data_IF_050756040610
#
_entry.id   IF_050756040610
#
_cell.length_a   1.000
_cell.length_b   1.000
_cell.length_c   1.000
_cell.angle_alpha   90.00
_cell.angle_beta   90.00
_cell.angle_gamma   90.00
#
_symmetry.space_group_name_H-M   'P 1'
#
loop_
_entity.id
_entity.type
_entity.pdbx_description
1 polymer ?
#
# COMPACT_ATOMS: atom_id res chain seq x y z
N UNK A 1 42.34 -39.61 11.56
CA UNK A 1 40.63 -39.24 10.87
C UNK A 1 39.88 -38.14 11.35
N UNK A 2 39.61 -37.51 12.28
CA UNK A 2 38.81 -36.78 13.31
C UNK A 2 38.97 -35.51 13.13
N UNK A 3 40.41 -35.45 13.11
CA UNK A 3 41.05 -34.22 13.40
C UNK A 3 40.80 -33.79 11.75
N UNK A 4 41.14 -34.11 10.66
CA UNK A 4 40.89 -33.58 9.77
C UNK A 4 39.75 -33.48 8.87
N UNK A 5 38.56 -34.70 9.35
CA UNK A 5 37.27 -33.98 9.01
C UNK A 5 36.85 -32.56 9.92
N UNK A 6 37.46 -32.37 11.07
CA UNK A 6 36.88 -30.82 11.82
C UNK A 6 38.09 -30.17 11.10
N UNK A 7 38.74 -29.79 10.67
CA UNK A 7 39.33 -29.16 9.80
C UNK A 7 38.60 -28.30 9.09
N UNK A 8 38.43 -29.32 7.58
CA UNK A 8 37.47 -29.20 6.74
C UNK A 8 36.05 -28.66 6.90
N UNK A 9 36.02 -29.21 7.97
CA UNK A 9 34.46 -28.47 8.17
C UNK A 9 34.64 -26.75 8.46
N UNK A 10 35.24 -26.83 9.17
CA UNK A 10 36.13 -25.47 9.85
C UNK A 10 36.36 -24.32 8.48
N UNK A 11 36.92 -24.77 7.47
CA UNK A 11 37.31 -24.16 6.36
C UNK A 11 36.41 -24.20 5.45
N UNK A 12 35.16 -24.56 5.83
CA UNK A 12 34.07 -24.91 4.86
C UNK A 12 33.06 -23.90 5.07
N UNK A 13 33.07 -23.56 6.48
CA UNK A 13 31.96 -22.90 7.62
C UNK A 13 32.57 -21.55 7.16
N UNK A 14 34.32 -21.58 7.28
CA UNK A 14 34.59 -20.40 7.35
C UNK A 14 34.07 -19.64 5.75
N UNK A 15 34.47 -20.28 4.56
CA UNK A 15 34.30 -19.94 3.34
C UNK A 15 32.96 -19.69 3.18
N UNK A 16 32.13 -20.06 3.72
CA UNK A 16 30.53 -19.58 3.49
C UNK A 16 30.07 -18.97 4.22
N UNK A 17 31.12 -18.55 5.40
CA UNK A 17 29.91 -16.84 6.26
C UNK A 17 30.85 -16.06 5.61
N UNK A 18 31.80 -16.01 4.81
CA UNK A 18 32.07 -14.65 3.86
C UNK A 18 31.71 -14.46 2.50
N UNK A 19 31.40 -16.06 1.71
CA UNK A 19 30.60 -15.79 0.98
C UNK A 19 28.71 -14.88 1.11
N UNK A 20 28.60 -15.33 2.31
CA UNK A 20 27.50 -14.79 2.76
C UNK A 20 27.42 -13.75 3.51
N UNK A 21 28.86 -12.76 4.38
CA UNK A 21 28.84 -11.48 4.61
C UNK A 21 28.34 -10.74 2.57
N UNK A 22 29.82 -10.98 1.98
CA UNK A 22 29.19 -10.43 0.37
C UNK A 22 28.19 -10.38 -0.38
N UNK A 23 27.26 -11.63 0.22
CA UNK A 23 26.05 -11.31 -0.66
C UNK A 23 25.44 -10.94 0.14
N UNK A 24 25.17 -10.60 1.20
CA UNK A 24 24.49 -9.88 2.13
C UNK A 24 24.20 -8.30 2.03
N UNK A 25 25.95 -7.84 1.76
CA UNK A 25 26.70 -6.56 1.48
C UNK A 25 25.69 -5.99 0.35
N UNK A 26 25.62 -6.76 -1.28
CA UNK A 26 25.42 -6.51 -1.93
C UNK A 26 23.91 -6.34 -2.33
N UNK A 27 23.04 -7.54 -1.41
CA UNK A 27 21.85 -7.54 -1.19
C UNK A 27 21.28 -6.08 -0.66
N UNK A 28 21.97 -5.94 0.67
CA UNK A 28 21.85 -4.14 1.34
C UNK A 28 21.65 -3.24 0.54
N UNK A 29 22.90 -3.20 -0.01
CA UNK A 29 23.33 -2.03 -0.72
C UNK A 29 22.00 -1.63 -2.23
N UNK A 30 21.45 -2.99 -2.65
CA UNK A 30 19.96 -3.12 -3.17
C UNK A 30 19.04 -2.33 -3.10
N UNK A 31 19.26 -3.01 -1.52
CA UNK A 31 17.64 -2.15 -0.68
C UNK A 31 17.86 -1.08 -0.64
N UNK A 32 19.28 -0.42 0.03
CA UNK A 32 19.16 0.86 0.53
C UNK A 32 18.41 1.76 -1.07
N UNK A 33 19.47 1.31 -2.52
CA UNK A 33 19.25 2.10 -3.39
C UNK A 33 17.07 2.42 -3.55
N UNK A 34 17.12 0.90 -3.55
CA UNK A 34 15.00 0.82 -3.57
C UNK A 34 14.47 1.29 -2.71
N UNK A 35 15.07 1.91 -1.69
CA UNK A 35 14.27 2.16 -0.50
C UNK A 35 14.59 4.15 -0.43
N UNK A 36 16.14 4.47 -0.84
CA UNK A 36 16.43 5.36 -0.92
C UNK A 36 16.80 5.62 0.13
N UNK A 37 17.56 5.18 0.88
CA UNK A 37 18.11 5.13 2.13
C UNK A 37 19.41 5.36 2.06
N UNK A 38 20.33 5.63 3.11
CA UNK A 38 21.74 6.37 3.01
C UNK A 38 22.52 4.67 3.16
N UNK A 39 23.58 4.03 2.53
CA UNK A 39 24.47 3.08 2.25
C UNK A 39 24.82 2.63 3.70
N UNK A 40 24.53 1.27 3.97
CA UNK A 40 24.99 0.53 4.95
C UNK A 40 26.33 0.13 5.56
N UNK A 41 26.63 1.44 6.37
CA UNK A 41 28.20 1.25 7.06
C UNK A 41 28.44 0.28 8.12
N UNK A 42 28.78 -0.89 7.64
CA UNK A 42 29.38 -1.62 9.04
C UNK A 42 30.42 -1.16 10.19
N UNK A 43 30.04 -1.46 11.06
CA UNK A 43 31.51 -0.86 12.33
C UNK A 43 32.26 -1.38 11.91
N UNK A 44 33.68 -0.91 12.32
CA UNK A 44 34.86 -1.19 12.36
C UNK A 44 35.19 -2.54 13.52
N UNK A 45 36.11 -3.16 13.11
CA UNK A 45 36.46 -4.24 14.60
C UNK A 45 35.48 -5.43 14.54
N UNK A 46 34.27 -5.47 13.74
CA UNK A 46 33.74 -6.71 13.89
C UNK A 46 34.31 -8.16 13.61
N UNK A 47 33.90 -9.32 14.24
CA UNK A 47 34.23 -10.80 13.81
C UNK A 47 33.75 -10.94 12.60
N UNK A 48 34.71 -11.83 11.53
CA UNK A 48 33.42 -12.05 10.57
C UNK A 48 31.87 -12.77 10.74
N UNK A 49 31.61 -13.26 12.04
CA UNK A 49 30.05 -14.15 12.37
C UNK A 49 29.26 -13.10 12.53
N UNK A 50 29.85 -11.93 13.13
CA UNK A 50 28.99 -10.46 13.95
C UNK A 50 28.80 -9.72 12.65
N UNK A 51 29.98 -9.67 11.51
CA UNK A 51 29.88 -9.01 10.20
C UNK A 51 28.45 -9.45 9.74
N UNK A 52 28.57 -11.07 9.31
CA UNK A 52 27.37 -11.94 9.34
C UNK A 52 26.14 -11.58 9.54
N UNK A 53 25.85 -11.83 10.78
CA UNK A 53 25.05 -11.29 11.55
C UNK A 53 24.23 -10.28 11.48
N UNK A 54 25.04 -9.02 11.57
CA UNK A 54 24.55 -7.77 11.31
C UNK A 54 23.49 -7.02 10.42
N UNK A 55 25.02 -7.97 9.04
CA UNK A 55 24.00 -8.09 7.98
C UNK A 55 22.53 -8.17 7.45
N UNK A 56 22.90 -9.43 7.40
CA UNK A 56 21.41 -10.43 7.31
C UNK A 56 20.33 -10.03 8.08
N UNK A 57 20.67 -9.76 9.66
CA UNK A 57 19.55 -8.89 10.41
C UNK A 57 19.15 -7.55 9.80
N UNK A 58 19.72 -6.81 8.85
CA UNK A 58 19.97 -5.46 8.71
C UNK A 58 19.48 -5.76 6.93
N UNK A 59 19.33 -6.84 6.26
CA UNK A 59 18.61 -7.48 5.16
C UNK A 59 17.31 -7.44 5.45
N UNK A 60 17.33 -8.76 6.58
CA UNK A 60 15.67 -9.17 6.66
C UNK A 60 14.47 -7.85 7.15
N UNK A 61 15.63 -6.45 8.01
CA UNK A 61 14.44 -5.19 8.50
C UNK A 61 14.29 -5.16 7.46
N UNK A 62 14.91 -4.65 6.36
CA UNK A 62 14.58 -3.82 5.66
C UNK A 62 13.74 -4.06 4.08
N UNK A 63 14.02 -5.40 3.92
CA UNK A 63 12.87 -6.45 3.33
C UNK A 63 11.45 -6.53 3.83
N UNK A 64 11.21 -6.71 5.05
CA UNK A 64 10.20 -6.39 5.82
C UNK A 64 9.42 -4.98 5.84
N UNK A 65 10.27 -3.95 5.67
CA UNK A 65 10.41 -2.83 5.53
C UNK A 65 9.51 -2.53 4.44
N UNK A 66 10.39 -2.82 3.39
CA UNK A 66 9.60 -2.74 1.90
C UNK A 66 8.45 -3.68 1.29
N UNK A 67 8.28 -4.27 2.32
CA UNK A 67 6.86 -5.30 2.14
C UNK A 67 5.89 -4.84 2.23
N UNK A 68 6.12 -3.97 3.37
CA UNK A 68 5.21 -3.40 4.45
C UNK A 68 4.92 -2.00 3.57
N UNK A 69 5.97 -1.13 2.96
CA UNK A 69 5.30 0.07 2.12
C UNK A 69 4.35 -0.35 0.71
N UNK A 70 4.56 -1.49 0.51
CA UNK A 70 4.65 -2.36 -1.33
C UNK A 70 2.95 -2.44 -1.07
N UNK A 71 2.84 -3.11 0.39
CA UNK A 71 1.51 -3.66 1.03
C UNK A 71 0.03 -2.47 0.91
N UNK A 72 0.71 -1.37 2.19
CA UNK A 72 0.01 -0.16 1.97
C UNK A 72 0.26 0.78 0.87
N UNK A 73 0.59 0.95 -0.18
CA UNK A 73 0.53 1.11 -1.46
C UNK A 73 -0.32 0.34 -2.16
N UNK A 74 -0.36 -1.08 -2.05
CA UNK A 74 -1.09 -1.96 -3.04
C UNK A 74 -2.82 -1.70 -2.20
N UNK A 75 -3.14 -1.82 -1.06
CA UNK A 75 -4.37 -1.48 -0.21
C UNK A 75 -4.69 0.27 -0.71
N UNK A 76 -3.97 1.30 -0.39
CA UNK A 76 -4.37 3.11 -1.45
C UNK A 76 -4.72 2.68 -2.41
N UNK A 77 -4.28 1.65 -3.51
CA UNK A 77 -4.62 1.77 -4.69
C UNK A 77 -5.91 1.32 -5.07
N UNK A 78 -6.39 0.14 -3.93
CA UNK A 78 -7.25 -0.39 -4.04
C UNK A 78 -8.42 0.72 -3.64
N UNK A 79 -8.66 1.44 -2.47
CA UNK A 79 -9.29 2.29 -2.09
C UNK A 79 -9.47 3.48 -3.03
N UNK A 80 -8.32 4.05 -4.07
CA UNK A 80 -8.40 4.48 -4.72
C UNK A 80 -9.40 4.64 -6.29
N UNK A 81 -9.47 2.95 -6.28
CA UNK A 81 -10.25 2.37 -7.65
C UNK A 81 -11.60 2.37 -7.18
N UNK A 82 -12.22 2.17 -5.77
CA UNK A 82 -13.05 1.86 -5.41
C UNK A 82 -13.57 3.18 -5.08
N UNK A 83 -13.23 4.04 -4.69
CA UNK A 83 -13.75 5.67 -4.40
C UNK A 83 -13.88 6.19 -6.14
N UNK A 84 -13.42 5.55 -6.88
CA UNK A 84 -13.42 6.59 -8.30
C UNK A 84 -14.35 5.31 -9.06
N UNK A 85 -14.59 4.56 -9.05
CA UNK A 85 -15.85 3.65 -9.13
C UNK A 85 -16.95 4.47 -8.61
N UNK A 86 -16.94 4.40 -7.24
CA UNK A 86 -18.34 4.99 -7.10
C UNK A 86 -18.74 6.76 -6.89
N UNK A 87 -17.42 7.29 -7.46
CA UNK A 87 -17.75 8.81 -7.80
C UNK A 87 -17.78 8.92 -9.42
N UNK A 88 -17.52 7.75 -9.89
CA UNK A 88 -17.06 7.98 -11.42
C UNK A 88 -16.11 8.69 -11.64
N UNK A 89 -15.33 8.39 -11.18
CA UNK A 89 -14.23 9.51 -11.38
C UNK A 89 -12.93 8.84 -12.12
N UNK A 90 -11.83 9.33 -12.63
CA UNK A 90 -10.74 8.57 -13.14
C UNK A 90 -9.31 8.31 -11.88
N UNK A 91 -9.06 6.72 -12.07
CA UNK A 91 -8.19 6.51 -11.09
C UNK A 91 -6.84 7.00 -11.03
N UNK A 92 -5.89 7.15 -10.39
CA UNK A 92 -4.60 7.76 -10.55
C UNK A 92 -3.31 6.96 -10.75
N UNK A 93 -3.25 6.72 -11.93
CA UNK A 93 -2.11 5.63 -12.86
C UNK A 93 -0.88 5.51 -12.92
N UNK A 94 -0.24 6.84 -12.45
CA UNK A 94 1.00 6.56 -12.25
C UNK A 94 1.66 7.57 -10.81
N UNK A 95 1.00 7.24 -9.61
CA UNK A 95 1.59 8.50 -8.42
C UNK A 95 2.92 7.39 -7.63
N UNK A 96 3.53 8.33 -7.03
CA UNK A 96 4.34 8.15 -5.70
C UNK A 96 3.10 7.99 -4.87
N UNK A 97 3.63 7.36 -3.86
CA UNK A 97 2.98 7.12 -2.47
C UNK A 97 2.24 7.78 -1.64
N UNK A 98 2.76 8.98 -1.70
CA UNK A 98 2.62 10.52 -1.25
C UNK A 98 1.12 10.88 -1.91
N UNK A 99 1.17 11.76 -3.56
CA UNK A 99 0.64 11.76 -4.26
C UNK A 99 -0.64 10.87 -4.04
N UNK A 100 -0.66 9.83 -4.21
CA UNK A 100 -1.65 8.45 -4.18
C UNK A 100 -2.86 8.71 -2.92
N UNK A 101 -1.97 9.26 -1.50
CA UNK A 101 -2.50 9.44 -0.61
C UNK A 101 -3.44 10.37 -0.54
N UNK A 102 -2.76 11.37 -0.46
CA UNK A 102 -3.59 12.95 -1.12
C UNK A 102 -4.85 12.66 -1.95
N UNK A 103 -4.72 12.13 -2.95
CA UNK A 103 -5.50 12.13 -4.07
C UNK A 103 -6.68 11.30 -3.20
N UNK A 104 -6.53 9.96 -2.62
CA UNK A 104 -7.85 8.71 -2.07
C UNK A 104 -8.16 10.66 -0.92
N UNK A 105 -7.06 11.15 -0.13
CA UNK A 105 -7.70 11.89 0.76
C UNK A 105 -8.89 13.28 0.34
N UNK A 106 -8.61 13.58 -1.12
CA UNK A 106 -9.33 14.19 -1.31
C UNK A 106 -10.68 13.68 -2.12
N UNK A 107 -10.88 12.45 -2.61
CA UNK A 107 -11.77 11.77 -3.20
C UNK A 107 -13.09 11.41 -2.09
N UNK A 108 -12.12 11.07 -1.07
CA UNK A 108 -12.97 10.61 0.32
C UNK A 108 -13.75 11.80 0.44
N UNK A 109 -13.19 13.31 1.08
CA UNK A 109 -13.85 14.03 1.47
C UNK A 109 -15.50 14.66 0.42
N UNK A 110 -14.92 14.33 -1.16
CA UNK A 110 -15.82 14.59 -2.12
C UNK A 110 -16.74 13.60 -2.27
N UNK A 111 -16.74 12.19 -1.91
CA UNK A 111 -17.81 11.37 -0.97
C UNK A 111 -18.67 11.74 -0.46
N UNK A 112 -17.67 11.96 0.77
CA UNK A 112 -18.69 12.72 2.32
C UNK A 112 -19.48 14.01 1.86
N UNK A 113 -19.04 14.84 0.95
CA UNK A 113 -20.14 15.87 0.36
C UNK A 113 -20.57 15.62 -0.54
N UNK A 114 -20.81 14.61 -1.27
CA UNK A 114 -21.70 13.80 -2.29
C UNK A 114 -23.19 13.25 -1.75
N UNK A 115 -22.37 12.36 -0.54
CA UNK A 115 -23.45 11.74 0.64
C UNK A 115 -24.49 12.52 1.02
N UNK A 116 -23.92 13.93 1.93
CA UNK A 116 -24.65 14.64 2.60
C UNK A 116 -25.53 15.34 1.55
N UNK A 117 -25.77 15.55 0.11
CA UNK A 117 -26.68 16.12 -0.46
C UNK A 117 -27.65 15.04 -0.92
N UNK A 118 -27.00 13.66 -1.07
CA UNK A 118 -28.01 12.41 -1.08
C UNK A 118 -29.19 12.48 0.15
N UNK A 119 -29.36 13.39 0.82
CA UNK A 119 -30.43 12.96 2.04
C UNK A 119 -31.78 12.87 1.34
N UNK A 120 -32.24 11.75 0.40
CA UNK A 120 -33.36 11.51 0.02
C UNK A 120 -34.33 10.76 1.60
N UNK A 121 -33.86 10.07 2.37
CA UNK A 121 -34.91 10.33 3.45
C UNK A 121 -35.29 11.57 4.58
N UNK A 122 -35.12 12.72 3.85
CA UNK A 122 -35.83 13.89 3.81
C UNK A 122 -37.15 14.38 3.16
N UNK A 123 -37.11 13.60 1.88
CA UNK A 123 -37.97 14.02 0.96
C UNK A 123 -39.32 13.39 1.37
N UNK A 124 -39.46 12.73 2.37
CA UNK A 124 -40.83 12.47 3.08
C UNK A 124 -42.19 11.85 2.38
N UNK A 125 -41.80 11.80 1.38
CA UNK A 125 -42.74 10.61 0.47
C UNK A 125 -42.00 9.02 -0.38
N UNK A 126 -42.63 8.22 -0.44
CA UNK A 126 -42.29 6.96 -1.20
C UNK A 126 -41.63 7.06 -2.30
N UNK A 127 -40.86 6.30 -2.53
CA UNK A 127 -40.01 6.34 -3.64
C UNK A 127 -41.06 6.19 -5.33
N UNK A 128 -41.31 7.03 -6.22
CA UNK A 128 -41.99 7.29 -7.33
C UNK A 128 -40.90 6.50 -8.26
N UNK A 129 -39.98 7.00 -8.41
CA UNK A 129 -39.16 7.40 -9.90
C UNK A 129 -38.00 5.85 -9.69
N UNK A 130 -37.31 5.05 -10.12
CA UNK A 130 -36.00 4.65 -10.62
C UNK A 130 -35.35 4.84 -9.91
N UNK A 131 -34.38 6.08 -10.39
CA UNK A 131 -33.62 6.65 -9.63
C UNK A 131 -33.92 6.66 -8.17
N UNK A 132 -34.95 6.51 -7.15
CA UNK A 132 -34.98 7.10 -5.86
C UNK A 132 -34.93 5.99 -5.48
N UNK A 133 -35.59 4.81 -6.13
CA UNK A 133 -35.64 3.55 -5.36
C UNK A 133 -34.00 2.96 -5.22
N UNK A 134 -33.22 2.93 -6.62
CA UNK A 134 -31.38 2.92 -6.92
C UNK A 134 -30.94 3.33 -5.41
N UNK A 135 -31.00 4.89 -5.13
CA UNK A 135 -30.17 5.05 -4.45
C UNK A 135 -30.74 5.18 -2.37
N UNK A 136 -31.86 4.74 -2.05
CA UNK A 136 -32.71 4.14 -1.18
C UNK A 136 -32.79 2.58 -0.52
N UNK A 137 -32.22 1.97 -1.72
CA UNK A 137 -32.36 0.73 -1.58
C UNK A 137 -31.18 -0.06 -1.25
N UNK A 138 -30.87 -0.57 -0.24
CA UNK A 138 -29.15 -1.64 -0.04
C UNK A 138 -28.66 -2.36 -0.69
N UNK A 139 -30.14 -2.96 -1.27
CA UNK A 139 -29.53 -4.17 -2.36
C UNK A 139 -29.37 -3.43 -4.15
N UNK A 140 -28.96 -2.74 -4.01
CA UNK A 140 -28.52 -1.76 -5.37
C UNK A 140 -26.83 -1.78 -4.88
N UNK A 141 -26.37 -2.88 -6.32
CA UNK A 141 -24.65 -3.23 -6.21
C UNK A 141 -24.24 -2.23 -5.73
N UNK A 142 -24.34 -1.02 -6.41
CA UNK A 142 -23.54 0.17 -5.98
C UNK A 142 -24.36 1.29 -6.70
N UNK A 143 -24.88 2.48 -5.74
CA UNK A 143 -25.34 3.78 -6.18
C UNK A 143 -24.27 4.51 -6.79
N UNK A 144 -24.28 4.92 -7.72
CA UNK A 144 -23.32 6.13 -8.56
C UNK A 144 -23.66 7.40 -7.74
N UNK A 145 -22.40 8.12 -6.96
CA UNK A 145 -22.77 9.22 -7.03
C UNK A 145 -22.22 10.42 -7.70
N UNK A 146 -22.25 10.14 -9.21
CA UNK A 146 -21.92 11.14 -10.37
C UNK A 146 -22.41 12.43 -9.83
N UNK A 147 -22.25 13.34 -10.73
CA UNK A 147 -22.64 14.73 -10.88
C UNK A 147 -23.93 14.73 -11.31
N UNK A 148 -24.55 14.24 -12.56
CA UNK A 148 -26.03 14.10 -12.57
C UNK A 148 -27.10 13.68 -12.45
N UNK A 149 -26.62 12.14 -11.37
CA UNK A 149 -27.53 11.08 -10.56
C UNK A 149 -27.36 12.63 -9.51
N UNK A 150 -26.53 13.11 -8.57
CA UNK A 150 -26.83 14.19 -7.49
C UNK A 150 -27.83 15.43 -8.30
N UNK A 151 -27.54 16.15 -9.46
CA UNK A 151 -28.51 17.26 -9.90
C UNK A 151 -30.04 16.41 -10.05
N UNK A 152 -29.89 15.55 -10.54
CA UNK A 152 -31.40 15.03 -10.19
C UNK A 152 -31.89 14.68 -8.98
N UNK A 153 -31.38 14.24 -8.19
CA UNK A 153 -32.11 13.98 -6.82
C UNK A 153 -31.88 15.23 -5.93
N UNK A 154 -31.34 16.32 -6.32
CA UNK A 154 -31.71 17.91 -5.97
C UNK A 154 -32.81 18.10 -6.08
N UNK A 155 -32.87 18.10 -7.97
CA UNK A 155 -34.15 18.65 -8.22
C UNK A 155 -35.43 17.81 -7.64
N UNK A 156 -35.53 16.62 -7.73
CA UNK A 156 -36.66 16.17 -7.02
C UNK A 156 -36.44 16.47 -5.75
N UNK A 157 -35.55 16.65 -4.61
CA UNK A 157 -35.69 17.53 -3.55
C UNK A 157 -36.32 18.63 -3.48
N UNK A 158 -36.49 19.36 -4.66
CA UNK A 158 -37.08 20.69 -4.91
C UNK A 158 -38.39 20.99 -5.52
N UNK A 159 -39.28 19.61 -5.74
CA UNK A 159 -40.77 19.46 -6.74
C UNK A 159 -41.39 19.64 -4.81
#
# INVERSE_FOLDING_TARGET
>A
ELLHSMIMEEEALRHRIKTDVITFQKQLDTLCLELALEPYKLEDNLTVLQMEKNLRCRVESLLKEKNERLRELSDLKKQDEELCVTLCATPYYIPSGSELQEHVEKLDKEKVSREKVNLMDEMGHEPESSLERESISPDTDIFLLTHDNIKALKLLLSQ
#
